data_IF_470753112349
#
_entry.id   IF_470753112349
#
_cell.length_a   1.000
_cell.length_b   1.000
_cell.length_c   1.000
_cell.angle_alpha   90.00
_cell.angle_beta   90.00
_cell.angle_gamma   90.00
#
_symmetry.space_group_name_H-M   'P 1'
#
loop_
_entity.id
_entity.type
_entity.pdbx_description
1 polymer ?
#
# COMPACT_ATOMS: atom_id res chain seq x y z
N UNK A 1 8.10 -20.23 -17.19
CA UNK A 1 9.25 -19.44 -16.02
C UNK A 1 8.29 -19.28 -14.82
N UNK A 2 8.59 -19.67 -13.57
CA UNK A 2 8.65 -18.92 -12.43
C UNK A 2 9.08 -18.15 -12.28
N UNK A 3 7.92 -17.37 -11.60
CA UNK A 3 8.57 -15.58 -11.33
C UNK A 3 9.79 -15.79 -10.03
N UNK A 4 10.23 -15.50 -9.83
CA UNK A 4 11.50 -14.70 -9.41
C UNK A 4 10.95 -13.90 -8.01
N UNK A 5 11.59 -14.05 -6.66
CA UNK A 5 11.04 -13.33 -5.49
C UNK A 5 11.04 -11.69 -6.09
N UNK A 6 11.60 -11.06 -7.15
CA UNK A 6 11.54 -9.65 -7.86
C UNK A 6 10.36 -9.32 -8.64
N UNK A 7 9.75 -10.64 -9.22
CA UNK A 7 8.82 -10.11 -9.89
C UNK A 7 7.57 -10.45 -8.84
N UNK A 8 7.73 -11.10 -7.81
CA UNK A 8 6.60 -11.33 -6.78
C UNK A 8 6.62 -9.99 -5.67
N UNK A 9 7.69 -9.20 -5.96
CA UNK A 9 7.87 -7.99 -5.04
C UNK A 9 6.94 -7.25 -5.69
N UNK A 10 7.52 -6.81 -7.17
CA UNK A 10 6.97 -5.80 -7.98
C UNK A 10 5.35 -6.01 -8.34
N UNK A 11 4.94 -6.85 -8.51
CA UNK A 11 3.32 -7.44 -8.22
C UNK A 11 2.48 -7.02 -6.93
N UNK A 12 3.44 -7.33 -6.08
CA UNK A 12 2.74 -6.27 -4.43
C UNK A 12 2.84 -5.11 -4.60
N UNK A 13 3.62 -4.62 -4.58
CA UNK A 13 4.30 -3.29 -4.82
C UNK A 13 2.82 -2.73 -5.68
N UNK A 14 2.98 -3.39 -6.70
CA UNK A 14 1.32 -2.39 -7.62
C UNK A 14 0.34 -3.02 -6.94
N UNK A 15 -0.17 -4.11 -5.76
CA UNK A 15 -0.99 -4.06 -5.29
C UNK A 15 -1.45 -3.30 -4.01
N UNK A 16 -0.37 -2.53 -3.27
CA UNK A 16 -0.34 -2.06 -2.43
C UNK A 16 -0.83 -0.62 -3.10
N UNK A 17 0.09 -0.05 -4.33
CA UNK A 17 -0.25 1.18 -5.03
C UNK A 17 -1.87 1.36 -4.91
N UNK A 18 -2.59 0.17 -5.38
CA UNK A 18 -4.08 0.13 -5.80
C UNK A 18 -4.93 0.51 -4.34
N UNK A 19 -4.37 -0.12 -3.60
CA UNK A 19 -4.86 -0.51 -2.34
C UNK A 19 -4.83 0.63 -1.85
N UNK A 20 -3.81 1.60 -1.52
CA UNK A 20 -3.55 3.19 -1.21
C UNK A 20 -4.67 4.32 -1.64
N UNK A 21 -4.90 4.23 -3.16
CA UNK A 21 -5.47 4.80 -4.01
C UNK A 21 -7.10 4.67 -3.48
N UNK A 22 -7.25 3.36 -3.42
CA UNK A 22 -8.78 3.16 -2.67
C UNK A 22 -8.90 3.50 -1.22
N UNK A 23 -7.88 3.56 -0.42
CA UNK A 23 -7.73 3.67 1.04
C UNK A 23 -7.68 5.26 1.50
N UNK A 24 -7.33 5.94 0.46
CA UNK A 24 -7.41 7.29 0.18
C UNK A 24 -8.65 7.84 -0.13
N UNK A 25 -9.70 7.74 -1.12
CA UNK A 25 -10.85 7.84 -1.19
C UNK A 25 -11.56 7.26 -0.32
N UNK A 26 -11.52 6.29 0.58
CA UNK A 26 -11.95 6.02 1.74
C UNK A 26 -11.83 7.03 2.82
N UNK A 27 -10.65 7.56 3.40
CA UNK A 27 -10.85 8.79 3.77
C UNK A 27 -10.96 10.23 3.72
N UNK A 28 -11.61 10.10 2.50
CA UNK A 28 -12.08 11.37 1.67
C UNK A 28 -13.35 11.51 1.82
N UNK A 29 -13.96 10.05 1.93
CA UNK A 29 -15.57 10.02 2.59
C UNK A 29 -15.60 9.68 3.98
N UNK A 30 -15.12 9.25 4.56
CA UNK A 30 -15.18 8.69 6.23
C UNK A 30 -15.32 10.03 7.03
N UNK A 31 -16.87 9.66 7.72
CA UNK A 31 -17.30 11.26 8.27
C UNK A 31 -16.66 10.73 9.54
N UNK A 32 -16.49 9.73 10.29
CA UNK A 32 -16.06 10.03 12.10
C UNK A 32 -14.63 9.80 11.80
N UNK A 33 -14.25 10.65 12.68
CA UNK A 33 -12.73 11.21 12.62
C UNK A 33 -11.93 9.55 13.34
N UNK A 34 -12.89 8.88 14.43
CA UNK A 34 -11.39 7.62 14.64
C UNK A 34 -11.52 6.79 13.01
N UNK A 35 -12.66 6.57 12.01
CA UNK A 35 -12.60 6.20 10.80
C UNK A 35 -11.23 6.85 10.00
N UNK A 36 -10.61 8.07 10.44
CA UNK A 36 -10.32 8.58 9.12
C UNK A 36 -8.63 8.21 9.91
N UNK A 37 -8.64 8.51 11.16
CA UNK A 37 -7.23 8.34 11.55
C UNK A 37 -6.98 6.77 11.71
N UNK A 38 -7.60 5.65 11.66
CA UNK A 38 -7.91 4.36 10.93
C UNK A 38 -6.92 3.65 9.71
N UNK A 39 -7.94 4.72 8.79
CA UNK A 39 -7.61 4.82 7.41
C UNK A 39 -6.04 5.45 7.03
N UNK A 40 -5.91 6.87 7.53
CA UNK A 40 -4.94 7.34 7.35
C UNK A 40 -3.43 6.48 8.15
N UNK A 41 -3.41 6.04 8.97
CA UNK A 41 -2.87 4.68 9.94
C UNK A 41 -2.17 3.66 8.79
N UNK A 42 -3.52 2.94 8.29
CA UNK A 42 -3.26 2.29 7.43
C UNK A 42 -2.52 2.78 5.95
N UNK A 43 -2.85 3.74 5.51
CA UNK A 43 -2.14 3.93 4.64
C UNK A 43 -0.36 4.56 4.49
N UNK A 44 -0.11 5.15 5.63
CA UNK A 44 1.54 5.10 6.62
C UNK A 44 1.89 4.09 6.31
N UNK A 45 1.57 2.62 6.69
CA UNK A 45 2.05 1.23 6.83
C UNK A 45 2.32 0.68 5.55
N UNK A 46 1.35 1.17 4.69
CA UNK A 46 1.55 0.73 3.03
C UNK A 46 2.36 1.36 2.67
N UNK A 47 2.92 2.23 2.55
CA UNK A 47 3.60 3.52 2.27
C UNK A 47 5.06 3.18 2.38
N UNK A 48 5.12 2.86 4.06
CA UNK A 48 5.89 2.32 4.73
C UNK A 48 6.51 0.74 4.10
N UNK A 49 5.64 -0.29 3.68
CA UNK A 49 6.28 -0.89 2.87
C UNK A 49 6.94 -0.94 1.58
N UNK A 50 5.88 -0.18 0.99
CA UNK A 50 6.55 0.32 -0.14
C UNK A 50 7.95 1.10 -0.52
N UNK A 51 8.15 1.79 0.98
CA UNK A 51 9.74 2.57 0.72
C UNK A 51 10.26 1.38 0.83
N UNK A 52 10.12 0.33 2.00
CA UNK A 52 11.04 -0.47 2.48
C UNK A 52 11.49 -1.51 1.24
N UNK A 53 10.77 -2.20 0.20
CA UNK A 53 10.46 -2.26 -1.19
C UNK A 53 11.43 -1.75 -2.24
N UNK A 54 11.23 -0.76 -2.93
CA UNK A 54 11.74 0.02 -3.51
C UNK A 54 13.37 0.02 -3.77
N UNK A 55 13.52 -0.47 -5.26
CA UNK A 55 14.60 -1.25 -5.55
C UNK A 55 15.37 -3.01 -5.17
N UNK A 56 14.02 -3.54 -4.72
CA UNK A 56 14.34 -4.30 -3.93
C UNK A 56 15.21 -5.33 -5.34
N UNK A 57 15.73 -5.88 -5.16
CA UNK A 57 17.21 -6.89 -6.08
C UNK A 57 17.09 -8.38 -5.44
N UNK A 58 16.94 -9.18 -6.32
CA UNK A 58 17.05 -10.75 -6.53
C UNK A 58 18.21 -11.38 -6.79
#
# INVERSE_FOLDING_TARGET
MMPNAKDYVHQSMSSVQNTVNTLQQALSNAEKPENKNKIQQAINSLNSAQDQLTGYQD
#
